data_IF_073332830903
#
_entry.id   IF_073332830903
#
_cell.length_a   1.000
_cell.length_b   1.000
_cell.length_c   1.000
_cell.angle_alpha   90.00
_cell.angle_beta   90.00
_cell.angle_gamma   90.00
#
_symmetry.space_group_name_H-M   'P 1'
#
loop_
_entity.id
_entity.type
_entity.pdbx_description
1 polymer ?
#
# COMPACT_ATOMS: atom_id res chain seq x y z
N UNK A 1 18.64 -10.91 29.88
CA UNK A 1 17.50 -11.27 30.35
C UNK A 1 16.94 -11.72 29.11
N UNK A 2 16.23 -12.71 28.23
CA UNK A 2 16.11 -13.06 27.11
C UNK A 2 15.01 -13.11 26.68
N UNK A 3 13.91 -11.85 25.92
CA UNK A 3 11.92 -12.67 26.41
C UNK A 3 12.53 -13.62 25.43
N UNK A 4 11.65 -14.87 25.13
CA UNK A 4 11.07 -15.38 24.06
C UNK A 4 9.22 -14.87 24.14
N UNK A 5 9.09 -14.16 22.80
CA UNK A 5 7.95 -14.45 22.43
C UNK A 5 7.37 -15.40 21.82
N UNK A 6 6.75 -16.57 22.19
CA UNK A 6 6.13 -17.96 21.75
C UNK A 6 4.55 -17.44 21.62
N UNK A 7 4.10 -17.91 20.39
CA UNK A 7 2.84 -17.64 19.15
C UNK A 7 1.77 -18.54 20.40
N UNK A 8 1.01 -18.31 20.67
CA UNK A 8 -0.32 -19.06 20.59
C UNK A 8 -1.27 -17.77 20.80
N UNK A 9 -2.12 -18.25 19.47
CA UNK A 9 -3.49 -18.19 19.34
C UNK A 9 -4.75 -17.06 19.69
N UNK A 10 -5.28 -16.34 18.31
CA UNK A 10 -6.35 -15.86 18.80
C UNK A 10 -6.40 -14.06 19.09
N UNK A 11 -6.25 -13.24 18.74
CA UNK A 11 -6.63 -11.73 19.04
C UNK A 11 -7.86 -11.58 18.05
N UNK A 12 -9.07 -11.75 18.87
CA UNK A 12 -10.21 -11.36 18.34
C UNK A 12 -10.94 -10.01 18.36
N UNK A 13 -10.88 -9.13 17.81
CA UNK A 13 -11.48 -7.65 17.70
C UNK A 13 -10.52 -7.14 18.42
N UNK A 14 -9.74 -6.10 17.62
CA UNK A 14 -9.04 -4.29 17.84
C UNK A 14 -10.26 -3.83 19.36
N UNK A 15 -9.54 -3.81 20.63
CA UNK A 15 -9.93 -2.55 21.00
C UNK A 15 -9.10 -2.31 21.23
N UNK A 16 -9.41 -0.50 22.47
CA UNK A 16 -7.59 0.13 22.37
C UNK A 16 -7.32 -0.68 23.56
N UNK A 17 -7.58 -1.64 24.45
CA UNK A 17 -6.49 -2.82 25.11
C UNK A 17 -6.21 -3.90 24.77
N UNK A 18 -5.02 -3.34 23.63
CA UNK A 18 -4.20 -4.50 23.30
C UNK A 18 -3.47 -5.10 24.50
N UNK A 19 -3.88 -6.57 24.44
CA UNK A 19 -3.44 -7.77 25.28
C UNK A 19 -2.01 -8.19 24.80
N UNK A 20 -0.79 -8.86 25.33
CA UNK A 20 0.25 -9.25 24.92
C UNK A 20 0.21 -10.63 25.74
N UNK A 21 0.49 -11.75 25.11
CA UNK A 21 0.71 -12.33 25.86
C UNK A 21 2.72 -12.48 26.01
N UNK A 22 3.57 -12.63 27.27
CA UNK A 22 4.54 -12.72 27.23
C UNK A 22 5.15 -14.33 27.95
N UNK A 23 6.09 -14.66 27.66
CA UNK A 23 6.84 -15.67 28.65
C UNK A 23 7.84 -15.07 29.70
N UNK A 24 7.54 -14.50 31.00
CA UNK A 24 8.61 -14.01 31.86
C UNK A 24 8.97 -15.07 32.78
N UNK A 25 10.24 -15.35 33.14
CA UNK A 25 10.60 -16.83 34.15
C UNK A 25 9.95 -17.86 33.83
N UNK A 26 9.26 -18.24 32.86
CA UNK A 26 8.02 -19.09 32.70
C UNK A 26 7.12 -19.61 32.82
N UNK A 27 6.44 -18.23 33.14
CA UNK A 27 5.25 -17.81 33.43
C UNK A 27 4.33 -17.15 32.17
N UNK A 28 2.93 -17.23 31.84
CA UNK A 28 2.74 -16.70 30.56
C UNK A 28 1.50 -15.53 31.35
N UNK A 29 2.07 -14.38 31.05
CA UNK A 29 1.60 -13.11 31.80
C UNK A 29 0.69 -12.01 30.45
N UNK A 30 -0.34 -11.68 30.86
CA UNK A 30 -0.94 -10.58 29.65
C UNK A 30 -0.39 -9.21 30.38
N UNK A 31 0.07 -8.70 29.06
CA UNK A 31 0.77 -7.55 29.53
C UNK A 31 -0.17 -6.47 28.57
N UNK A 32 -1.11 -5.38 28.92
CA UNK A 32 -1.09 -4.22 27.77
C UNK A 32 -0.11 -3.92 27.17
N UNK A 33 0.10 -2.73 26.16
CA UNK A 33 0.39 -1.97 25.43
C UNK A 33 1.40 -1.10 25.89
N UNK A 34 0.81 -0.29 27.18
CA UNK A 34 1.57 0.25 28.15
C UNK A 34 2.20 -0.26 29.00
N UNK A 35 1.98 -1.71 29.46
CA UNK A 35 2.77 -2.72 30.41
C UNK A 35 4.08 -2.78 30.20
N UNK A 36 4.13 -3.15 28.13
CA UNK A 36 4.67 -3.57 27.69
C UNK A 36 6.29 -2.12 27.67
N UNK A 37 5.44 -1.21 27.17
CA UNK A 37 6.53 -0.07 26.83
C UNK A 37 7.05 0.27 28.64
N UNK A 38 6.45 0.39 29.84
CA UNK A 38 7.34 0.13 30.69
C UNK A 38 8.16 -0.90 31.35
N UNK A 39 7.76 -2.39 30.89
CA UNK A 39 9.05 -3.07 30.70
C UNK A 39 10.01 -2.89 30.13
N UNK A 40 9.63 -2.52 28.97
CA UNK A 40 11.00 -2.39 27.98
C UNK A 40 11.87 -1.14 28.30
N UNK A 41 10.82 -0.18 29.29
CA UNK A 41 11.45 1.22 29.79
C UNK A 41 11.99 1.89 28.40
N UNK A 42 12.73 2.84 28.07
CA UNK A 42 12.75 3.70 27.05
C UNK A 42 13.55 2.93 26.11
N UNK A 43 13.92 1.76 25.97
CA UNK A 43 14.89 0.52 25.78
C UNK A 43 14.14 -0.12 24.30
N UNK A 44 12.49 0.44 24.08
CA UNK A 44 12.25 -0.42 23.21
C UNK A 44 12.59 -0.10 21.80
N UNK A 45 13.76 -1.54 21.30
CA UNK A 45 14.13 -1.22 20.62
C UNK A 45 13.74 -1.01 19.00
N UNK A 46 13.12 0.16 18.45
CA UNK A 46 12.90 0.19 16.86
C UNK A 46 14.25 -0.38 16.05
N UNK A 47 13.50 -1.45 15.41
CA UNK A 47 14.49 -1.28 14.17
C UNK A 47 14.94 -0.09 13.51
N UNK A 48 16.34 0.19 13.50
CA UNK A 48 16.26 1.18 12.59
C UNK A 48 17.29 1.15 11.14
N UNK A 49 16.39 1.48 10.04
CA UNK A 49 17.20 0.99 8.61
C UNK A 49 18.39 2.17 8.25
N UNK A 50 18.78 1.73 7.92
CA UNK A 50 19.96 2.86 7.04
C UNK A 50 19.77 2.34 5.55
N UNK A 51 19.40 3.41 4.99
CA UNK A 51 18.91 3.56 3.36
C UNK A 51 20.42 3.99 2.88
N UNK A 52 21.31 3.64 3.00
CA UNK A 52 22.57 4.05 1.95
C UNK A 52 22.23 4.66 0.40
N UNK A 53 20.90 4.27 -0.39
CA UNK A 53 20.61 4.60 -1.49
C UNK A 53 22.29 4.04 -2.75
N UNK A 54 22.89 2.59 -2.45
CA UNK A 54 23.66 2.05 -2.66
C UNK A 54 23.38 1.67 -3.98
N UNK A 55 24.87 0.75 -5.25
CA UNK A 55 24.25 0.25 -6.32
C UNK A 55 23.51 -0.76 -5.49
N UNK A 56 24.10 -1.58 -4.39
CA UNK A 56 23.22 -2.91 -4.20
C UNK A 56 21.85 -2.73 -3.49
N UNK A 57 20.58 -3.34 -4.32
CA UNK A 57 19.62 -2.75 -3.81
C UNK A 57 19.16 -4.23 -2.09
N UNK A 58 20.26 -4.59 -1.87
CA UNK A 58 19.55 -5.53 -0.89
C UNK A 58 20.41 -4.51 0.43
N UNK A 59 20.35 -4.55 1.66
CA UNK A 59 20.82 -4.25 3.00
C UNK A 59 20.12 -4.67 4.26
N UNK A 60 21.18 -5.10 5.47
CA UNK A 60 21.12 -5.73 6.21
C UNK A 60 19.94 -5.04 7.29
N UNK A 61 18.91 -6.46 7.69
CA UNK A 61 17.89 -5.51 8.54
C UNK A 61 18.25 -6.16 9.95
N UNK A 62 18.20 -4.93 10.82
CA UNK A 62 18.20 -5.11 12.07
C UNK A 62 17.07 -6.04 13.28
N UNK A 63 16.31 -5.95 13.08
CA UNK A 63 15.49 -6.99 12.95
C UNK A 63 13.86 -6.95 12.44
N UNK A 64 13.18 -7.65 11.81
CA UNK A 64 12.08 -7.10 11.03
C UNK A 64 10.84 -7.33 12.15
N UNK A 65 11.07 -7.90 13.47
CA UNK A 65 10.20 -8.40 14.27
C UNK A 65 8.58 -6.63 14.58
N UNK A 66 8.94 -5.85 14.14
CA UNK A 66 8.03 -4.34 14.62
C UNK A 66 7.54 -4.76 12.91
N UNK A 67 7.54 -5.03 11.77
CA UNK A 67 7.10 -4.95 10.61
C UNK A 67 6.23 -6.10 10.77
N UNK A 68 6.73 -7.21 11.47
CA UNK A 68 5.78 -8.34 11.52
C UNK A 68 4.88 -8.37 11.91
N UNK A 69 4.85 -7.66 13.33
CA UNK A 69 3.51 -7.37 14.07
C UNK A 69 2.83 -6.36 13.28
N UNK A 70 3.50 -5.32 12.87
CA UNK A 70 2.69 -4.78 12.04
C UNK A 70 1.84 -5.37 11.30
N UNK A 71 2.48 -5.76 10.31
CA UNK A 71 1.71 -6.61 9.34
C UNK A 71 0.47 -8.16 9.99
N UNK A 72 0.47 -8.21 11.33
CA UNK A 72 -0.19 -9.41 11.75
C UNK A 72 -1.30 -7.85 12.37
N UNK A 73 -1.31 -7.00 12.61
CA UNK A 73 -2.46 -5.76 12.77
C UNK A 73 -3.21 -5.33 11.91
N UNK A 74 -2.30 -5.62 10.61
CA UNK A 74 -3.00 -5.66 9.16
C UNK A 74 -4.17 -6.60 9.21
N UNK A 75 -4.57 -6.79 7.46
CA UNK A 75 -5.41 -7.93 7.33
C UNK A 75 -6.34 -7.66 6.23
N UNK A 76 -6.98 -8.67 5.43
CA UNK A 76 -8.46 -8.31 4.49
C UNK A 76 -9.75 -8.40 5.47
N UNK A 77 -10.75 -7.58 5.02
CA UNK A 77 -11.69 -7.17 5.43
C UNK A 77 -12.65 -7.20 3.89
N UNK A 78 -14.05 -8.12 4.46
CA UNK A 78 -15.07 -7.84 3.64
C UNK A 78 -15.78 -6.34 4.03
N UNK A 79 -16.34 -5.50 3.27
CA UNK A 79 -16.82 -4.08 3.57
C UNK A 79 -18.16 -3.93 3.35
N UNK A 80 -19.16 -3.76 3.81
CA UNK A 80 -20.61 -2.91 3.12
C UNK A 80 -20.93 -1.99 3.90
N UNK A 81 -21.50 -1.05 2.64
CA UNK A 81 -21.91 -0.15 3.15
C UNK A 81 -23.92 0.27 3.25
N UNK A 82 -24.30 0.19 4.56
CA UNK A 82 -26.20 -0.22 4.63
C UNK A 82 -26.40 1.16 5.51
N UNK A 83 -27.35 1.98 4.58
CA UNK A 83 -28.16 3.11 5.05
C UNK A 83 -26.74 4.46 5.37
N UNK A 84 -26.22 4.19 4.35
CA UNK A 84 -24.50 5.11 4.64
C UNK A 84 -23.73 5.33 5.92
N UNK A 85 -24.00 3.60 6.53
CA UNK A 85 -22.80 3.60 7.76
C UNK A 85 -21.97 2.34 6.78
N UNK A 86 -20.47 2.10 7.43
CA UNK A 86 -19.79 1.13 7.15
C UNK A 86 -19.58 0.49 7.70
N UNK A 87 -19.87 -1.50 7.89
CA UNK A 87 -19.71 -2.43 8.28
C UNK A 87 -18.24 -3.50 7.67
N UNK A 88 -17.52 -3.88 8.39
CA UNK A 88 -16.76 -4.58 8.16
C UNK A 88 -16.25 -5.94 9.17
N UNK A 89 -16.29 -7.02 8.57
CA UNK A 89 -15.88 -8.31 8.39
C UNK A 89 -14.65 -8.87 8.50
N UNK A 90 -13.86 -9.28 9.17
CA UNK A 90 -12.62 -9.62 9.22
C UNK A 90 -12.20 -10.77 8.33
N UNK A 91 -11.31 -10.93 7.58
CA UNK A 91 -11.34 -12.13 6.35
C UNK A 91 -10.62 -13.22 7.54
N UNK A 92 -10.40 -14.66 6.78
CA UNK A 92 -9.04 -15.25 7.45
C UNK A 92 -7.95 -15.30 6.71
N UNK A 93 -7.10 -14.99 7.76
CA UNK A 93 -5.53 -14.62 7.04
C UNK A 93 -4.97 -15.28 5.78
N UNK A 94 -5.46 -16.67 5.75
CA UNK A 94 -4.66 -17.49 4.54
C UNK A 94 -5.71 -17.88 3.63
N UNK A 95 -6.83 -17.56 3.72
CA UNK A 95 -8.12 -18.19 2.56
C UNK A 95 -9.57 -16.93 2.94
N UNK A 96 -8.96 -16.12 2.09
CA UNK A 96 -10.14 -14.87 1.49
C UNK A 96 -11.36 -15.61 1.14
N UNK A 97 -11.73 -16.36 1.07
CA UNK A 97 -12.79 -17.69 0.94
C UNK A 97 -14.12 -17.60 1.96
N UNK A 98 -13.49 -17.31 3.01
CA UNK A 98 -13.83 -17.42 4.41
C UNK A 98 -13.27 -16.38 5.44
N UNK A 99 -14.59 -15.84 6.24
CA UNK A 99 -13.99 -14.63 7.25
C UNK A 99 -13.32 -15.60 8.28
N UNK A 100 -12.75 -14.54 9.54
CA UNK A 100 -12.09 -14.99 10.78
C UNK A 100 -13.13 -15.94 11.76
N UNK A 101 -14.04 -16.22 11.52
CA UNK A 101 -15.18 -16.36 12.32
C UNK A 101 -15.64 -18.20 11.84
N UNK A 102 -14.87 -18.33 10.48
CA UNK A 102 -15.39 -19.69 9.76
C UNK A 102 -16.10 -19.16 9.01
N UNK A 103 -16.86 -18.96 9.12
CA UNK A 103 -18.31 -18.22 7.86
C UNK A 103 -17.65 -18.15 6.17
N UNK A 104 -18.28 -18.91 5.92
CA UNK A 104 -17.82 -18.38 4.67
C UNK A 104 -18.14 -17.76 3.67
N UNK A 105 -17.83 -16.91 2.22
CA UNK A 105 -18.20 -15.76 1.97
C UNK A 105 -19.28 -15.81 1.13
N UNK A 106 -20.15 -15.31 1.05
CA UNK A 106 -21.27 -16.21 0.04
C UNK A 106 -21.44 -15.54 -1.18
N UNK A 107 -20.94 -14.52 -1.19
CA UNK A 107 -20.99 -13.65 -2.62
C UNK A 107 -20.21 -12.69 -2.18
N UNK A 108 -18.34 -12.48 -2.95
CA UNK A 108 -17.49 -11.22 -2.87
C UNK A 108 -18.31 -10.37 -3.83
N UNK A 109 -19.04 -10.07 -4.58
CA UNK A 109 -19.56 -9.06 -5.36
C UNK A 109 -20.27 -8.27 -4.36
N UNK A 110 -21.03 -8.61 -3.32
CA UNK A 110 -21.51 -7.71 -2.81
C UNK A 110 -21.11 -7.09 -1.66
N UNK A 111 -19.95 -6.95 -1.47
CA UNK A 111 -18.71 -6.16 -0.38
C UNK A 111 -17.71 -5.62 -1.19
N UNK A 112 -17.44 -4.52 -0.53
CA UNK A 112 -15.61 -4.23 -1.05
C UNK A 112 -14.67 -4.84 -0.62
N UNK A 113 -13.64 -5.41 -0.74
CA UNK A 113 -12.63 -6.31 -0.54
C UNK A 113 -11.38 -5.15 0.33
N UNK A 114 -11.40 -5.43 1.47
CA UNK A 114 -10.56 -3.96 2.11
C UNK A 114 -9.91 -4.66 2.81
N UNK A 115 -8.30 -3.75 2.91
CA UNK A 115 -7.26 -4.56 3.75
C UNK A 115 -7.08 -3.20 4.37
N UNK A 116 -7.38 -3.19 5.88
CA UNK A 116 -7.13 -2.88 6.97
C UNK A 116 -5.27 -2.13 7.34
N UNK A 117 -5.08 -1.03 7.31
CA UNK A 117 -3.59 -0.59 7.73
C UNK A 117 -3.92 0.14 8.90
N UNK A 118 -3.37 -0.17 10.03
CA UNK A 118 -3.55 0.43 11.47
C UNK A 118 -2.52 1.76 11.48
N UNK A 119 -2.63 2.89 12.20
CA UNK A 119 -1.61 3.82 11.86
C UNK A 119 -0.38 3.26 12.28
N UNK A 120 0.68 3.74 11.29
CA UNK A 120 2.08 3.53 11.64
C UNK A 120 3.09 4.64 11.99
N UNK A 121 3.96 3.91 12.75
CA UNK A 121 4.34 5.19 13.76
C UNK A 121 5.75 5.04 12.87
N UNK A 122 6.50 6.21 12.74
CA UNK A 122 7.99 6.14 12.38
C UNK A 122 8.75 7.43 12.98
N UNK A 123 10.00 7.49 13.08
CA UNK A 123 11.22 8.74 12.88
C UNK A 123 11.85 8.22 12.14
N UNK A 124 12.30 9.64 11.16
CA UNK A 124 13.02 9.82 10.16
C UNK A 124 13.82 10.63 10.15
N UNK A 125 15.12 10.16 9.02
CA UNK A 125 15.81 11.61 8.40
C UNK A 125 16.15 10.95 7.13
N UNK A 126 17.69 11.98 6.32
CA UNK A 126 17.49 11.47 4.98
C UNK A 126 18.56 10.66 4.37
N UNK A 127 18.64 9.58 5.70
CA UNK A 127 19.22 8.17 5.79
C UNK A 127 18.33 6.97 6.30
N UNK A 128 17.99 7.50 7.73
CA UNK A 128 17.50 6.41 8.34
C UNK A 128 16.11 6.64 8.82
N UNK A 129 15.48 5.25 8.94
CA UNK A 129 13.99 5.01 9.31
C UNK A 129 13.84 4.04 10.72
N UNK A 130 13.47 4.43 11.38
CA UNK A 130 13.38 3.72 12.64
C UNK A 130 11.74 3.43 12.47
N UNK A 131 11.37 2.41 12.43
CA UNK A 131 10.16 1.57 12.14
C UNK A 131 9.27 1.04 13.57
N UNK A 132 8.46 2.19 13.74
CA UNK A 132 7.59 2.04 14.99
C UNK A 132 6.94 1.12 14.57
N UNK A 133 5.72 0.94 13.99
CA UNK A 133 4.70 0.11 13.84
C UNK A 133 3.82 0.85 14.34
N UNK A 134 3.48 -0.50 14.82
CA UNK A 134 2.26 0.00 16.31
C UNK A 134 2.54 1.11 17.55
N UNK A 135 4.09 1.10 17.38
CA UNK A 135 4.07 1.51 18.97
C UNK A 135 4.95 3.49 18.66
N UNK A 136 4.46 4.46 19.25
CA UNK A 136 4.27 5.60 19.17
C UNK A 136 5.74 5.91 19.09
N UNK A 137 6.53 6.29 18.54
CA UNK A 137 8.65 6.85 18.98
C UNK A 137 8.64 8.33 19.25
N UNK A 138 9.28 8.52 20.51
CA UNK A 138 9.48 9.77 20.82
C UNK A 138 9.77 10.99 19.44
N UNK A 139 9.09 12.02 19.66
CA UNK A 139 9.65 12.69 18.01
C UNK A 139 9.46 12.40 17.05
N UNK A 140 8.36 11.03 16.63
CA UNK A 140 7.95 10.32 15.59
C UNK A 140 6.92 10.99 14.92
N UNK A 141 6.85 10.20 13.77
CA UNK A 141 5.60 10.54 13.02
C UNK A 141 4.36 9.84 13.02
N UNK A 142 2.95 9.46 11.81
CA UNK A 142 2.53 8.52 11.51
C UNK A 142 2.50 8.86 9.87
N UNK A 143 2.78 7.67 9.24
CA UNK A 143 1.92 7.84 7.68
C UNK A 143 0.91 8.37 7.39
N UNK A 144 0.79 9.37 6.41
CA UNK A 144 -0.28 10.08 6.80
C UNK A 144 -1.34 9.39 6.05
N UNK A 145 -2.00 7.36 5.76
CA UNK A 145 -2.39 6.60 5.21
C UNK A 145 -4.31 6.80 5.40
N UNK A 146 -4.70 6.50 4.64
CA UNK A 146 -6.14 5.97 4.83
C UNK A 146 -5.80 4.51 5.86
N UNK A 147 -6.72 4.68 6.58
CA UNK A 147 -6.60 2.98 7.46
C UNK A 147 -7.08 1.78 6.62
N UNK A 148 -7.87 2.10 5.53
CA UNK A 148 -8.67 1.27 4.91
C UNK A 148 -8.38 1.43 3.49
N UNK A 149 -7.59 0.21 2.95
CA UNK A 149 -7.28 0.13 1.50
C UNK A 149 -7.57 -0.78 0.75
N UNK A 150 -8.53 -0.56 -0.45
CA UNK A 150 -9.00 -1.57 -1.29
C UNK A 150 -7.88 -2.74 -2.05
N UNK A 151 -7.87 -3.68 -1.63
CA UNK A 151 -7.12 -5.00 -2.13
C UNK A 151 -7.05 -5.02 -3.49
N UNK A 152 -7.98 -4.72 -3.98
CA UNK A 152 -7.74 -4.74 -5.78
C UNK A 152 -8.14 -3.51 -6.33
N UNK A 153 -7.72 -3.27 -7.48
CA UNK A 153 -7.64 -2.05 -8.39
C UNK A 153 -9.10 -1.58 -8.22
N UNK A 154 -9.79 -0.49 -8.53
CA UNK A 154 -10.71 0.08 -8.89
C UNK A 154 -11.46 -0.59 -10.13
N UNK A 155 -12.81 -1.26 -9.75
CA UNK A 155 -13.69 -1.84 -10.61
C UNK A 155 -15.15 -0.84 -10.63
N UNK A 156 -16.25 -0.66 -11.59
CA UNK A 156 -16.79 0.22 -11.69
C UNK A 156 -18.42 -1.19 -12.20
N UNK A 157 -19.62 -0.59 -11.32
CA UNK A 157 -20.92 -1.23 -11.50
C UNK A 157 -21.68 -0.53 -12.67
N UNK A 158 -22.93 -0.87 -12.63
CA UNK A 158 -23.49 -0.36 -14.25
C UNK A 158 -23.64 1.00 -13.98
N UNK A 159 -23.86 1.39 -12.73
CA UNK A 159 -23.91 2.91 -12.36
C UNK A 159 -22.68 3.98 -12.00
N UNK A 160 -21.64 3.50 -12.26
CA UNK A 160 -20.21 3.81 -12.29
C UNK A 160 -19.71 4.13 -11.34
N UNK A 161 -20.25 3.39 -9.76
CA UNK A 161 -19.79 3.34 -8.27
C UNK A 161 -18.14 2.46 -8.64
N UNK A 162 -17.40 2.96 -7.94
CA UNK A 162 -16.00 2.33 -7.40
C UNK A 162 -16.18 1.35 -6.47
N UNK A 163 -15.14 0.21 -6.87
CA UNK A 163 -15.59 -0.89 -6.16
C UNK A 163 -14.19 -1.63 -6.32
N UNK A 164 -13.65 -2.34 -4.59
CA UNK A 164 -13.20 -3.23 -5.06
C UNK A 164 -13.25 -4.24 -4.79
N UNK A 165 -13.26 -5.56 -5.75
CA UNK A 165 -13.99 -6.92 -5.79
C UNK A 165 -12.78 -7.59 -6.57
N UNK A 166 -12.50 -9.13 -6.35
CA UNK A 166 -12.15 -10.14 -7.08
C UNK A 166 -13.11 -10.41 -8.90
N UNK A 167 -12.81 -10.94 -9.20
CA UNK A 167 -13.45 -11.57 -10.22
C UNK A 167 -13.83 -11.09 -11.20
N UNK A 168 -13.27 -9.08 -11.20
CA UNK A 168 -13.87 -8.76 -12.13
C UNK A 168 -12.69 -7.29 -12.29
N UNK A 169 -13.12 -6.96 -14.05
CA UNK A 169 -12.18 -6.20 -14.84
C UNK A 169 -11.90 -4.99 -13.86
N UNK A 170 -10.63 -4.44 -13.64
CA UNK A 170 -10.62 -3.28 -13.81
C UNK A 170 -10.66 -1.85 -13.79
N UNK A 171 -11.14 -0.75 -13.44
CA UNK A 171 -11.71 0.13 -14.50
C UNK A 171 -10.85 1.00 -14.64
N UNK A 172 -9.86 1.23 -16.14
CA UNK A 172 -9.32 2.44 -17.00
C UNK A 172 -9.75 3.28 -17.26
N UNK A 173 -9.38 4.08 -18.16
CA UNK A 173 -9.40 5.45 -19.03
C UNK A 173 -10.34 6.54 -18.28
N UNK A 174 -10.23 6.59 -16.65
CA UNK A 174 -10.47 7.93 -15.96
C UNK A 174 -9.86 8.61 -16.13
N UNK A 175 -9.89 10.04 -15.42
CA UNK A 175 -8.97 10.90 -14.60
C UNK A 175 -9.09 10.37 -13.62
N UNK A 176 -8.28 11.13 -12.70
CA UNK A 176 -7.96 10.58 -11.30
C UNK A 176 -9.34 11.24 -10.32
N UNK A 177 -9.55 12.63 -10.81
CA UNK A 177 -11.15 13.14 -10.56
C UNK A 177 -12.27 12.47 -10.73
N UNK A 178 -12.29 11.44 -11.98
CA UNK A 178 -13.56 10.70 -12.16
C UNK A 178 -13.32 9.14 -11.38
N UNK A 179 -12.41 8.43 -10.71
CA UNK A 179 -12.19 7.94 -9.93
C UNK A 179 -12.50 8.33 -9.01
N UNK A 180 -11.64 9.40 -8.45
CA UNK A 180 -12.47 10.21 -7.06
C UNK A 180 -13.82 10.28 -6.68
N UNK A 181 -14.55 10.66 -7.81
CA UNK A 181 -16.02 11.21 -7.44
C UNK A 181 -16.61 9.99 -7.87
N UNK A 182 -16.40 8.63 -8.27
CA UNK A 182 -17.03 7.31 -8.83
C UNK A 182 -16.82 6.41 -6.59
N UNK A 183 -15.27 6.79 -6.51
CA UNK A 183 -15.13 6.74 -4.85
C UNK A 183 -16.12 7.01 -4.16
N UNK A 184 -16.54 8.56 -4.35
CA UNK A 184 -18.13 9.48 -3.50
C UNK A 184 -18.88 8.59 -3.39
N UNK A 185 -19.57 8.38 -4.39
CA UNK A 185 -20.58 7.60 -4.53
C UNK A 185 -21.00 6.55 -3.83
N UNK A 186 -20.37 5.94 -2.84
CA UNK A 186 -19.87 4.73 -1.94
C UNK A 186 -20.62 5.48 -0.48
N UNK A 187 -19.97 6.70 -0.35
CA UNK A 187 -20.37 7.65 0.69
C UNK A 187 -18.86 9.08 1.06
N UNK A 188 -18.87 9.57 1.69
CA UNK A 188 -18.09 10.87 1.60
C UNK A 188 -16.95 10.48 2.18
N UNK A 189 -16.20 9.73 2.52
CA UNK A 189 -15.22 9.06 3.71
C UNK A 189 -14.95 7.66 2.73
N UNK A 190 -15.72 8.08 1.57
CA UNK A 190 -14.60 7.27 0.33
C UNK A 190 -14.07 7.95 -0.59
N UNK A 191 -12.73 7.11 -0.79
CA UNK A 191 -11.83 8.10 -1.84
C UNK A 191 -10.64 6.85 -2.48
N UNK A 192 -9.59 7.72 -2.78
CA UNK A 192 -8.15 7.03 -3.69
C UNK A 192 -7.49 6.92 -2.40
N UNK A 193 -6.51 5.65 -2.70
CA UNK A 193 -5.12 5.29 -1.71
C UNK A 193 -4.69 6.23 -2.50
N UNK A 194 -3.79 7.16 -1.17
CA UNK A 194 -3.03 8.52 -1.27
C UNK A 194 -1.52 8.20 -1.28
N UNK A 195 -0.62 9.14 -1.23
CA UNK A 195 0.43 9.22 -1.30
C UNK A 195 1.36 8.83 -0.15
N UNK A 196 0.69 9.26 1.06
CA UNK A 196 0.85 8.84 2.33
C UNK A 196 0.86 7.06 2.17
N UNK A 197 0.00 6.76 2.08
CA UNK A 197 -0.02 5.14 1.81
C UNK A 197 1.13 4.34 0.50
N UNK A 198 1.23 5.15 -0.18
CA UNK A 198 2.74 4.89 -0.98
C UNK A 198 3.99 5.26 -0.06
N UNK A 199 4.05 6.12 0.70
CA UNK A 199 5.15 5.76 1.67
C UNK A 199 5.36 4.69 2.61
N UNK A 200 4.00 4.38 3.00
CA UNK A 200 4.11 3.75 3.83
C UNK A 200 4.52 2.13 3.53
N UNK A 201 3.88 1.71 2.33
CA UNK A 201 3.89 0.50 1.85
C UNK A 201 5.12 0.40 0.82
N UNK A 202 5.86 0.76 0.86
CA UNK A 202 7.55 1.29 0.49
C UNK A 202 8.28 0.91 1.90
N UNK A 203 8.10 1.74 2.65
CA UNK A 203 8.74 1.37 4.34
C UNK A 203 8.47 0.48 4.76
N UNK A 204 7.27 -0.29 4.76
CA UNK A 204 6.63 -1.37 4.83
C UNK A 204 7.80 -2.53 4.58
N UNK A 205 7.76 -2.33 3.42
CA UNK A 205 8.33 -3.48 2.64
C UNK A 205 10.05 -3.57 2.87
N UNK A 206 10.54 -2.46 2.68
CA UNK A 206 12.06 -2.13 3.29
C UNK A 206 12.72 -2.60 4.33
N UNK A 207 11.57 -2.68 5.12
CA UNK A 207 11.99 -2.87 6.99
C UNK A 207 11.46 -4.72 6.78
N UNK A 208 10.39 -4.94 5.95
CA UNK A 208 10.40 -6.49 6.21
C UNK A 208 11.09 -6.74 5.24
N UNK A 209 11.95 -7.12 4.76
CA UNK A 209 12.69 -7.58 3.21
C UNK A 209 13.60 -7.32 3.06
N UNK A 210 14.09 -5.89 3.71
CA UNK A 210 15.46 -5.82 3.33
C UNK A 210 16.16 -5.68 1.89
N UNK A 211 15.49 -4.88 1.24
CA UNK A 211 15.73 -5.08 -0.38
C UNK A 211 14.93 -4.14 -0.93
N UNK A 212 15.75 -3.33 -2.31
CA UNK A 212 14.51 -2.28 -2.84
C UNK A 212 14.18 -2.83 -4.26
N UNK A 213 14.47 -3.75 -4.66
CA UNK A 213 13.70 -4.38 -5.78
C UNK A 213 13.17 -5.48 -5.51
N UNK A 214 11.43 -4.96 -5.67
CA UNK A 214 10.64 -5.29 -5.51
C UNK A 214 10.11 -7.16 -6.45
N UNK A 215 10.63 -6.45 -7.26
CA UNK A 215 10.13 -7.94 -8.75
C UNK A 215 11.01 -8.92 -8.55
N UNK A 216 12.07 -8.51 -8.06
CA UNK A 216 13.24 -9.77 -7.75
C UNK A 216 12.58 -10.65 -5.97
N UNK A 217 12.14 -10.13 -5.48
CA UNK A 217 11.65 -10.56 -4.21
C UNK A 217 10.14 -10.81 -4.25
N UNK A 218 9.54 -10.52 -4.58
CA UNK A 218 8.09 -10.89 -4.23
C UNK A 218 7.77 -11.60 -5.89
N UNK A 219 7.86 -10.50 -7.02
CA UNK A 219 7.60 -11.01 -8.50
C UNK A 219 7.62 -9.90 -9.33
N UNK A 220 7.86 -10.44 -10.82
CA UNK A 220 7.72 -9.17 -11.68
C UNK A 220 6.25 -8.40 -12.06
N UNK A 221 4.72 -8.82 -11.01
CA UNK A 221 4.07 -8.48 -12.24
C UNK A 221 3.26 -8.67 -13.30
N UNK A 222 2.29 -8.44 -13.76
CA UNK A 222 1.61 -8.87 -14.81
C UNK A 222 3.13 -8.44 -15.93
N UNK A 223 3.36 -8.94 -17.39
CA UNK A 223 4.07 -8.38 -17.85
C UNK A 223 3.64 -8.45 -19.43
N UNK A 224 3.53 -7.63 -20.24
CA UNK A 224 3.43 -7.42 -21.70
C UNK A 224 4.24 -6.62 -22.87
N UNK A 225 4.66 -7.08 -23.86
CA UNK A 225 4.94 -6.47 -24.62
C UNK A 225 3.87 -5.40 -25.66
N UNK A 226 2.93 -5.72 -25.00
CA UNK A 226 1.70 -4.43 -26.00
C UNK A 226 1.19 -3.60 -24.81
N UNK A 227 0.92 -2.61 -24.87
CA UNK A 227 0.75 -1.45 -24.03
C UNK A 227 -0.56 -1.78 -23.30
N UNK A 228 -1.87 -2.45 -23.92
CA UNK A 228 -3.12 -3.05 -23.53
C UNK A 228 -3.35 -4.70 -22.52
N UNK A 229 -2.18 -5.62 -23.07
CA UNK A 229 -2.91 -6.87 -23.20
C UNK A 229 -3.41 -7.03 -21.72
N UNK A 230 -1.98 -6.54 -20.81
CA UNK A 230 -3.12 -7.18 -19.18
C UNK A 230 -4.00 -6.10 -18.66
N UNK A 231 -4.42 -5.32 -19.31
CA UNK A 231 -5.20 -4.29 -18.86
C UNK A 231 -6.95 -4.81 -18.44
N UNK A 232 -7.14 -5.97 -18.99
CA UNK A 232 -8.65 -6.00 -18.87
C UNK A 232 -9.02 -7.81 -18.18
N UNK A 233 -7.30 -8.05 -18.08
CA UNK A 233 -7.45 -9.02 -17.01
C UNK A 233 -8.14 -9.19 -15.79
N UNK A 234 -9.37 -9.90 -14.80
CA UNK A 234 -10.04 -9.78 -14.10
C UNK A 234 -9.29 -9.79 -12.75
N UNK A 235 -9.31 -9.10 -11.92
CA UNK A 235 -8.43 -9.37 -10.52
C UNK A 235 -8.82 -10.54 -9.54
N UNK A 236 -8.11 -10.48 -8.44
CA UNK A 236 -7.98 -11.89 -7.67
C UNK A 236 -7.27 -12.59 -8.20
N UNK A 237 -6.12 -12.64 -9.04
CA UNK A 237 -5.61 -13.91 -8.99
C UNK A 237 -4.90 -14.69 -7.91
N UNK A 238 -4.26 -13.51 -7.19
CA UNK A 238 -3.45 -13.86 -6.12
C UNK A 238 -4.64 -14.19 -4.52
N UNK A 239 -6.31 -14.11 -4.73
CA UNK A 239 -6.78 -14.79 -3.53
C UNK A 239 -6.78 -15.52 -2.49
N UNK A 240 -5.75 -16.72 -3.16
CA UNK A 240 -5.10 -17.74 -2.49
C UNK A 240 -4.25 -17.32 -1.65
N UNK A 241 -3.48 -16.56 -1.57
CA UNK A 241 -2.70 -15.89 -0.68
C UNK A 241 -2.69 -15.35 0.46
N UNK A 242 -4.24 -14.68 0.59
CA UNK A 242 -4.45 -14.14 1.99
C UNK A 242 -4.39 -13.19 2.15
N UNK A 243 -3.79 -12.61 3.64
CA UNK A 243 -3.01 -11.41 3.85
C UNK A 243 -1.77 -11.56 3.38
N UNK A 244 -1.02 -12.63 2.81
CA UNK A 244 0.44 -12.32 3.12
C UNK A 244 0.97 -12.26 1.11
N UNK A 245 1.89 -11.94 1.54
CA UNK A 245 2.70 -11.78 -0.18
C UNK A 245 3.35 -12.59 -0.91
N UNK A 246 3.07 -12.40 -1.72
CA UNK A 246 4.16 -13.36 -3.25
C UNK A 246 3.59 -13.40 -4.18
N UNK A 247 3.74 -14.30 -5.27
CA UNK A 247 3.28 -14.36 -6.37
C UNK A 247 2.56 -15.99 -6.84
N UNK A 248 1.73 -15.82 -8.09
CA UNK A 248 1.16 -16.74 -8.55
C UNK A 248 0.88 -17.25 -9.64
N UNK A 249 1.16 -18.61 -10.55
CA UNK A 249 0.81 -18.42 -12.12
C UNK A 249 0.06 -18.13 -12.37
N UNK A 250 -0.46 -17.93 -13.26
CA UNK A 250 -1.73 -17.07 -13.62
C UNK A 250 -1.24 -17.39 -15.40
N UNK A 251 -1.59 -18.83 -15.95
CA UNK A 251 -1.63 -18.47 -17.39
C UNK A 251 -2.95 -18.46 -18.29
N UNK A 252 -2.50 -18.05 -18.99
CA UNK A 252 -3.65 -16.95 -20.06
C UNK A 252 -3.24 -17.66 -21.24
N UNK A 253 -4.16 -17.99 -22.28
CA UNK A 253 -4.15 -18.71 -23.89
C UNK A 253 -3.39 -17.62 -24.66
N UNK A 254 -3.57 -16.29 -24.11
CA UNK A 254 -3.33 -15.01 -25.06
C UNK A 254 -1.84 -14.63 -24.52
N UNK A 255 -1.69 -14.44 -23.18
CA UNK A 255 -0.96 -13.37 -22.63
C UNK A 255 0.33 -14.63 -22.12
N UNK A 256 -0.13 -15.73 -22.27
CA UNK A 256 0.86 -16.68 -21.48
C UNK A 256 1.50 -17.39 -20.39
N UNK A 257 2.41 -17.34 -19.74
CA UNK A 257 2.54 -17.51 -18.12
C UNK A 257 2.57 -15.97 -17.26
N UNK A 258 1.53 -15.44 -17.05
CA UNK A 258 2.00 -14.23 -16.16
C UNK A 258 2.32 -14.58 -14.96
N UNK A 259 2.31 -13.44 -13.80
CA UNK A 259 2.87 -13.89 -12.26
C UNK A 259 2.37 -12.46 -11.72
N UNK A 260 0.32 -12.49 -11.79
CA UNK A 260 0.32 -11.40 -10.89
C UNK A 260 0.87 -11.79 -8.99
N UNK A 261 1.09 -10.34 -8.67
CA UNK A 261 1.78 -10.54 -7.26
C UNK A 261 1.05 -9.71 -6.35
N UNK A 262 0.83 -10.17 -4.94
CA UNK A 262 0.53 -10.02 -4.00
C UNK A 262 1.39 -9.34 -2.55
N UNK A 263 0.90 -8.37 -2.59
CA UNK A 263 2.21 -7.76 -1.16
C UNK A 263 1.00 -6.98 -0.23
N UNK A 264 1.00 -7.74 1.34
CA UNK A 264 0.79 -7.33 2.32
C UNK A 264 -1.10 -7.28 2.31
N UNK A 265 -1.39 -8.21 1.47
CA UNK A 265 -2.81 -8.77 0.99
C UNK A 265 -3.04 -7.60 0.00
N UNK A 266 -2.55 -6.75 -0.66
CA UNK A 266 -3.08 -6.15 -1.88
C UNK A 266 -2.00 -6.30 -3.24
N UNK A 267 -3.74 -6.68 -3.90
CA UNK A 267 -3.14 -7.45 -5.23
C UNK A 267 -2.67 -6.51 -6.62
N UNK A 268 -1.79 -6.66 -7.22
CA UNK A 268 -1.01 -5.74 -8.35
C UNK A 268 -0.77 -4.52 -8.16
N UNK A 269 -0.03 -4.52 -6.86
CA UNK A 269 0.33 -2.96 -6.34
C UNK A 269 1.78 -2.69 -7.73
N UNK A 270 1.92 -2.90 -8.40
CA UNK A 270 3.04 -2.62 -10.01
C UNK A 270 2.29 -4.19 -11.09
N UNK A 271 2.88 -3.94 -12.19
CA UNK A 271 2.51 -4.67 -13.71
C UNK A 271 1.54 -4.94 -14.19
N UNK A 272 0.34 -3.92 -13.89
CA UNK A 272 -1.13 -4.26 -14.34
C UNK A 272 -1.05 -2.45 -14.92
N UNK A 273 -1.70 -1.87 -14.35
CA UNK A 273 -2.65 -0.87 -14.51
C UNK A 273 -1.48 0.43 -13.89
N UNK A 274 -0.82 1.47 -14.05
CA UNK A 274 -0.23 2.57 -13.43
C UNK A 274 -1.91 2.89 -12.14
N UNK A 275 -1.57 3.20 -11.06
CA UNK A 275 -2.42 3.49 -10.13
C UNK A 275 -1.96 4.99 -9.75
N UNK A 276 -2.94 5.85 -9.88
CA UNK A 276 -3.06 7.28 -9.04
C UNK A 276 -3.03 7.41 -7.84
N UNK A 277 -2.18 8.32 -7.41
CA UNK A 277 -2.18 8.55 -5.77
C UNK A 277 -1.97 10.62 -5.60
N UNK A 278 -3.35 10.50 -5.03
CA UNK A 278 -3.65 11.63 -4.88
C UNK A 278 -3.03 12.04 -3.47
N UNK A 279 -2.91 13.50 -3.00
CA UNK A 279 -1.86 13.66 -1.61
C UNK A 279 -1.11 14.32 -1.89
N UNK A 280 -0.61 14.41 -3.62
CA UNK A 280 0.62 14.93 -3.63
C UNK A 280 0.77 15.62 -5.22
N UNK A 281 0.56 17.08 -5.50
CA UNK A 281 0.81 17.49 -7.16
C UNK A 281 2.21 17.86 -7.01
N UNK A 282 2.22 18.20 -8.72
CA UNK A 282 3.91 19.23 -8.69
C UNK A 282 3.43 20.21 -9.36
N UNK A 283 4.20 21.07 -9.54
CA UNK A 283 4.20 22.24 -10.91
C UNK A 283 5.56 23.35 -10.83
N UNK A 284 5.66 23.89 -11.66
CA UNK A 284 6.94 24.76 -11.95
C UNK A 284 6.87 26.05 -11.17
N UNK A 285 8.15 26.60 -10.49
CA UNK A 285 8.26 28.20 -10.27
C UNK A 285 9.52 28.31 -11.15
N UNK A 286 9.47 29.07 -11.48
CA UNK A 286 10.13 29.37 -12.87
C UNK A 286 11.09 28.19 -13.10
N UNK A 287 12.28 28.35 -13.20
CA UNK A 287 12.99 26.81 -14.01
C UNK A 287 12.94 26.06 -12.78
N UNK A 288 12.59 25.79 -11.51
CA UNK A 288 12.49 24.60 -10.39
C UNK A 288 10.90 24.02 -10.54
N UNK A 289 11.30 22.30 -10.85
CA UNK A 289 10.30 21.79 -10.44
C UNK A 289 10.11 21.33 -9.07
N UNK A 290 8.61 21.32 -8.28
CA UNK A 290 7.94 21.42 -7.08
C UNK A 290 7.22 20.03 -6.63
N UNK A 291 7.48 19.50 -5.83
CA UNK A 291 6.35 18.54 -5.61
C UNK A 291 5.47 19.49 -4.11
N UNK A 292 4.50 19.06 -3.76
CA UNK A 292 3.53 19.47 -2.12
C UNK A 292 2.53 18.57 -2.00
N UNK A 293 3.11 18.13 -0.76
CA UNK A 293 2.24 16.66 -0.50
C UNK A 293 1.33 17.17 0.25
N UNK A 294 0.24 16.99 0.50
CA UNK A 294 -1.12 17.46 1.17
C UNK A 294 -1.64 16.39 1.89
N UNK A 295 -2.51 16.56 2.83
CA UNK A 295 -3.44 15.13 3.76
C UNK A 295 -4.89 15.71 3.13
N UNK A 296 -5.29 14.66 3.42
CA UNK A 296 -7.09 14.39 3.62
C UNK A 296 -7.14 13.61 2.24
N UNK A 297 -8.79 13.40 2.71
CA UNK A 297 -9.62 12.55 1.29
C UNK A 297 -9.89 13.40 0.15
N UNK A 298 -8.48 14.41 -0.43
CA UNK A 298 -9.19 15.03 -1.29
C UNK A 298 -7.91 14.96 -2.77
N UNK A 299 -8.83 15.23 -4.02
CA UNK A 299 -7.77 15.45 -5.12
C UNK A 299 -7.73 17.02 -5.75
N UNK A 300 -6.56 17.51 -5.77
CA UNK A 300 -6.52 18.93 -5.71
C UNK A 300 -5.20 18.87 -6.47
N UNK A 301 -4.89 20.00 -7.38
CA UNK A 301 -4.12 20.37 -7.91
C UNK A 301 -3.46 22.19 -7.61
N UNK A 302 -4.41 22.37 -6.35
CA UNK A 302 -4.05 23.70 -5.94
C UNK A 302 -3.61 23.77 -4.66
N UNK A 303 -3.92 22.47 -3.78
CA UNK A 303 -3.81 22.43 -1.97
C UNK A 303 -2.17 22.70 -2.33
N UNK A 304 -2.24 23.46 -0.75
CA UNK A 304 -1.18 23.85 0.10
C UNK A 304 -0.97 22.72 0.76
N UNK A 305 0.38 22.71 1.14
CA UNK A 305 1.26 21.30 2.03
C UNK A 305 3.13 21.59 1.89
N UNK A 306 3.62 20.58 2.71
CA UNK A 306 4.85 20.02 2.51
C UNK A 306 5.50 20.25 1.26
N UNK A 307 6.29 21.12 0.56
CA UNK A 307 7.05 21.58 -0.42
C UNK A 307 8.29 21.10 -0.37
N UNK A 308 9.16 20.04 -1.59
CA UNK A 308 10.17 20.26 -1.75
C UNK A 308 10.71 20.01 -3.58
N UNK A 309 11.72 19.63 -3.65
CA UNK A 309 12.32 20.44 -4.56
C UNK A 309 12.61 18.45 -5.69
N UNK A 310 12.08 18.69 -7.10
CA UNK A 310 12.26 16.75 -7.74
C UNK A 310 12.51 17.79 -9.16
N UNK A 311 13.12 16.27 -9.36
CA UNK A 311 13.25 16.22 -11.23
C UNK A 311 12.55 16.73 -12.16
N UNK A 312 13.02 17.70 -13.37
CA UNK A 312 11.93 18.27 -13.93
C UNK A 312 11.36 17.51 -15.00
N UNK A 313 12.39 16.27 -15.43
CA UNK A 313 12.23 15.39 -16.52
C UNK A 313 13.10 14.38 -16.19
N UNK A 314 12.30 12.83 -16.54
CA UNK A 314 12.91 11.69 -16.14
C UNK A 314 11.80 11.11 -17.75
N UNK A 315 12.68 10.52 -18.26
CA UNK A 315 11.91 9.23 -19.70
C UNK A 315 12.22 7.62 -19.24
N UNK A 316 12.19 7.45 -17.79
CA UNK A 316 11.46 6.15 -17.90
C UNK A 316 13.53 5.10 -17.45
N UNK A 317 14.01 6.16 -17.03
CA UNK A 317 15.11 5.41 -16.44
C UNK A 317 15.11 5.45 -15.30
N UNK A 318 16.10 4.16 -14.48
CA UNK A 318 16.03 3.54 -13.72
C UNK A 318 16.45 4.50 -11.95
N UNK A 319 15.83 4.80 -11.14
CA UNK A 319 16.06 5.03 -9.47
C UNK A 319 17.55 5.08 -9.08
N UNK A 320 17.93 6.08 -8.35
CA UNK A 320 18.89 5.67 -7.79
C UNK A 320 18.87 6.18 -6.64
N UNK A 321 18.09 7.27 -6.47
CA UNK A 321 17.15 8.11 -5.02
C UNK A 321 16.63 8.44 -4.99
N UNK A 322 16.13 8.63 -3.84
CA UNK A 322 14.36 8.98 -3.47
C UNK A 322 14.50 10.22 -2.26
N UNK A 323 14.11 11.32 -2.55
CA UNK A 323 13.81 12.26 -1.41
C UNK A 323 13.10 11.21 -0.03
N UNK A 324 13.77 11.29 0.83
CA UNK A 324 13.09 10.43 2.12
C UNK A 324 12.95 11.61 3.63
N UNK A 325 14.07 12.56 4.11
CA UNK A 325 13.60 13.35 5.21
C UNK A 325 12.96 13.19 6.22
N UNK A 326 12.36 13.86 7.00
CA UNK A 326 11.86 13.93 8.42
C UNK A 326 10.02 12.96 8.07
N UNK A 327 9.98 13.39 7.17
CA UNK A 327 8.29 12.42 6.49
C UNK A 327 8.51 11.10 6.10
N UNK A 328 9.93 10.91 5.30
CA UNK A 328 9.56 9.45 4.65
C UNK A 328 8.98 9.41 2.95
N UNK A 329 9.49 10.44 2.43
CA UNK A 329 8.75 11.17 1.33
C UNK A 329 9.63 10.51 0.00
N UNK A 330 8.76 8.95 0.30
CA UNK A 330 9.46 8.27 -0.88
C UNK A 330 9.74 8.42 -2.54
N UNK A 331 9.73 9.91 -2.89
CA UNK A 331 10.10 10.32 -4.28
C UNK A 331 11.50 10.18 -4.73
N UNK A 332 10.92 9.85 -6.05
CA UNK A 332 12.60 9.98 -7.03
C UNK A 332 12.85 11.24 -6.99
N UNK A 333 14.83 11.23 -6.89
CA UNK A 333 15.16 12.60 -6.98
C UNK A 333 16.52 12.69 -7.64
N UNK A 334 16.93 10.93 -8.33
CA UNK A 334 17.77 10.88 -8.87
C UNK A 334 17.75 9.54 -10.08
N UNK A 335 18.33 9.53 -10.87
CA UNK A 335 18.44 8.27 -11.67
C UNK A 335 19.72 8.11 -12.55
N UNK A 336 19.81 6.69 -13.08
CA UNK A 336 21.30 5.96 -13.45
C UNK A 336 21.07 4.88 -13.15
N UNK A 337 20.32 4.49 -12.53
CA UNK A 337 20.74 3.26 -12.55
C UNK A 337 20.27 1.96 -12.94
N UNK A 338 19.89 0.58 -12.89
CA UNK A 338 19.47 -0.47 -13.79
C UNK A 338 18.59 -1.28 -13.29
N UNK A 339 17.72 -2.87 -13.95
CA UNK A 339 16.78 -3.32 -13.21
C UNK A 339 17.43 -4.50 -12.16
N UNK A 340 18.91 -4.02 -12.04
CA UNK A 340 19.18 -5.01 -10.85
C UNK A 340 19.96 -3.63 -9.46
N UNK A 341 19.87 -2.43 -9.92
CA UNK A 341 20.57 -1.94 -9.19
C UNK A 341 19.95 -0.40 -8.58
N UNK A 342 20.43 -0.20 -7.55
CA UNK A 342 19.55 0.61 -6.50
C UNK A 342 18.13 0.39 -6.26
N UNK A 343 17.27 1.23 -6.57
CA UNK A 343 15.66 1.04 -6.22
C UNK A 343 14.81 -0.21 -8.01
N UNK A 344 15.95 -0.16 -9.05
CA UNK A 344 15.50 -0.98 -10.13
C UNK A 344 14.19 -1.01 -10.76
N UNK A 345 13.30 0.35 -10.29
CA UNK A 345 12.50 0.56 -10.71
C UNK A 345 12.62 1.75 -11.69
N UNK A 346 11.47 2.39 -12.58
CA UNK A 346 11.68 3.20 -13.72
C UNK A 346 11.12 4.99 -13.10
N UNK A 347 11.17 5.50 -13.69
CA UNK A 347 10.93 7.26 -13.00
C UNK A 347 10.89 8.14 -14.33
N UNK A 348 9.04 8.30 -14.73
CA UNK A 348 8.90 9.41 -15.51
C UNK A 348 8.54 10.64 -14.95
N UNK A 349 8.66 11.87 -15.37
CA UNK A 349 8.60 13.37 -14.70
C UNK A 349 8.30 14.14 -16.22
N UNK A 350 7.71 14.83 -15.92
CA UNK A 350 7.70 16.45 -17.14
C UNK A 350 7.53 17.45 -16.77
N UNK A 351 8.21 18.59 -17.04
CA UNK A 351 7.82 19.91 -16.35
C UNK A 351 6.58 20.77 -16.71
N UNK A 352 5.45 19.93 -17.44
CA UNK A 352 3.71 19.63 -17.70
C UNK A 352 3.09 19.14 -16.55
N UNK A 353 3.69 17.77 -15.84
CA UNK A 353 3.40 17.00 -14.93
C UNK A 353 2.75 17.68 -14.04
N UNK A 354 1.44 16.87 -13.33
CA UNK A 354 0.60 17.66 -11.97
C UNK A 354 0.39 16.77 -11.56
N UNK A 355 0.36 15.75 -11.59
CA UNK A 355 -0.23 13.96 -10.65
C UNK A 355 0.85 12.88 -10.69
N UNK A 356 0.56 12.47 -9.87
CA UNK A 356 1.39 10.73 -9.34
C UNK A 356 0.68 9.79 -9.97
N UNK A 357 1.19 9.26 -10.71
CA UNK A 357 1.11 7.60 -10.80
C UNK A 357 2.34 6.75 -10.52
N UNK A 358 2.03 5.42 -9.97
CA UNK A 358 2.60 4.34 -9.28
C UNK A 358 2.62 3.05 -9.83
N UNK A 359 3.34 2.23 -9.44
CA UNK A 359 3.59 0.51 -9.68
C UNK A 359 4.19 0.63 -11.25
N UNK A 360 3.39 1.21 -12.43
CA UNK A 360 3.86 0.83 -13.67
C UNK A 360 2.81 0.40 -14.51
N UNK A 361 2.61 0.35 -15.44
CA UNK A 361 2.01 -1.23 -15.86
C UNK A 361 2.56 -2.13 -16.51
N UNK A 362 2.07 -3.12 -17.28
CA UNK A 362 2.97 -4.43 -17.71
C UNK A 362 3.71 -4.05 -18.85
N UNK A 363 3.22 -3.23 -19.57
CA UNK A 363 4.59 -2.75 -20.53
C UNK A 363 5.72 -2.33 -20.21
N UNK A 364 6.05 -1.39 -18.77
CA UNK A 364 7.10 -0.99 -18.73
C UNK A 364 7.88 -2.08 -18.05
N UNK A 365 7.84 -3.33 -18.05
CA UNK A 365 8.61 -4.32 -18.29
C UNK A 365 9.65 -4.69 -16.46
N UNK A 366 10.61 -4.67 -16.90
CA UNK A 366 11.93 -4.42 -15.82
C UNK A 366 11.47 -3.26 -14.47
N UNK A 367 10.95 -2.06 -15.58
CA UNK A 367 10.74 -0.98 -14.94
C UNK A 367 9.67 -0.75 -14.06
N UNK A 368 8.91 -2.07 -14.34
CA UNK A 368 7.60 -1.94 -12.97
C UNK A 368 8.19 -2.09 -11.84
N UNK A 369 7.44 -2.01 -10.92
CA UNK A 369 7.75 -2.35 -9.14
C UNK A 369 7.09 -1.32 -8.49
N UNK A 370 7.41 -1.70 -7.03
CA UNK A 370 6.51 -0.88 -6.06
C UNK A 370 7.01 0.54 -6.07
N UNK A 371 8.52 0.82 -5.99
CA UNK A 371 9.03 2.41 -6.30
C UNK A 371 8.83 2.91 -7.77
N UNK A 372 8.44 2.08 -8.68
CA UNK A 372 7.91 2.72 -10.10
C UNK A 372 6.78 3.88 -9.79
N UNK A 373 7.41 5.54 -10.57
CA UNK A 373 6.81 6.47 -10.17
C UNK A 373 6.55 7.08 -12.20
N UNK A 374 5.79 8.05 -12.10
CA UNK A 374 5.62 8.89 -13.06
C UNK A 374 4.74 9.96 -12.68
N UNK A 375 5.44 11.50 -12.91
CA UNK A 375 4.86 12.57 -12.54
C UNK A 375 4.94 13.36 -13.94
N UNK A 376 4.54 12.99 -15.24
CA UNK A 376 4.55 13.05 -16.56
C UNK A 376 3.58 13.50 -16.64
N UNK A 377 2.15 13.30 -16.48
CA UNK A 377 1.00 13.68 -17.35
C UNK A 377 0.17 14.45 -15.87
N UNK A 378 -0.73 15.67 -16.55
CA UNK A 378 -1.29 16.65 -15.77
C UNK A 378 -3.04 15.67 -15.38
N UNK A 379 -4.00 16.68 -15.11
CA UNK A 379 -4.84 16.08 -13.79
C UNK A 379 -5.70 16.03 -15.21
N UNK A 380 -6.03 16.27 -16.80
CA UNK A 380 -7.57 15.54 -17.61
C UNK A 380 -7.07 14.67 -18.08
N UNK A 381 -5.83 14.26 -17.67
CA UNK A 381 -5.11 13.32 -18.81
C UNK A 381 -5.85 11.81 -18.47
N UNK A 382 -6.53 10.99 -19.20
CA UNK A 382 -6.91 9.58 -18.77
C UNK A 382 -6.21 8.83 -20.05
N UNK A 383 -6.41 7.80 -19.74
CA UNK A 383 -5.44 6.52 -20.78
C UNK A 383 -6.01 5.06 -20.60
N UNK A 384 -5.82 4.10 -21.08
CA UNK A 384 -6.00 2.66 -20.91
C UNK A 384 -5.63 2.34 -19.86
N UNK A 385 -4.38 2.55 -19.71
CA UNK A 385 -3.46 2.16 -18.59
C UNK A 385 -3.18 2.85 -17.36
N UNK A 386 -3.94 3.59 -17.16
CA UNK A 386 -4.27 4.53 -16.05
C UNK A 386 -5.67 3.80 -15.06
N UNK A 387 -4.98 3.46 -13.91
CA UNK A 387 -6.47 3.09 -12.76
C UNK A 387 -6.11 3.53 -11.26
N UNK A 388 -7.01 3.29 -10.67
CA UNK A 388 -6.91 3.53 -9.24
C UNK A 388 -6.89 2.47 -8.39
N UNK A 389 -7.10 2.92 -7.13
CA UNK A 389 -7.34 1.84 -5.83
C UNK A 389 -8.41 2.90 -4.82
N UNK A 390 -9.46 1.94 -4.60
CA UNK A 390 -10.42 2.33 -3.41
C UNK A 390 -10.20 2.86 -2.15
N UNK A 391 -9.67 3.42 -1.09
CA UNK A 391 -9.79 3.84 0.12
C UNK A 391 -10.82 4.40 1.35
N UNK A 392 -11.10 4.39 2.20
CA UNK A 392 -11.95 4.43 3.00
C UNK A 392 -11.25 5.21 4.21
N UNK A 393 -11.46 6.53 4.39
CA UNK A 393 -11.33 7.20 5.59
C UNK A 393 -11.58 7.37 6.83
N UNK A 394 -12.79 6.77 7.24
CA UNK A 394 -13.72 6.76 8.25
C UNK A 394 -13.37 5.18 9.06
N UNK A 395 -14.35 4.97 9.92
CA UNK A 395 -14.24 4.17 11.05
C UNK A 395 -15.80 2.61 10.41
N UNK A 396 -15.32 1.78 10.07
CA UNK A 396 -16.37 0.84 10.35
C UNK A 396 -16.90 0.72 11.41
N UNK A 397 -18.05 0.10 11.46
CA UNK A 397 -18.23 -1.25 12.57
C UNK A 397 -17.70 -2.49 12.41
N UNK A 398 -17.08 -2.99 13.12
CA UNK A 398 -16.60 -4.38 13.36
C UNK A 398 -17.47 -5.55 13.61
N UNK A 399 -18.20 -6.36 12.83
CA UNK A 399 -18.79 -7.16 12.99
C UNK A 399 -18.53 -9.02 12.64
N UNK A 400 -19.33 -10.02 13.02
CA UNK A 400 -18.76 -11.13 12.46
C UNK A 400 -19.46 -10.72 10.85
N UNK A 401 -18.39 -12.61 9.99
CA UNK A 401 -18.91 -12.66 9.36
C UNK A 401 -20.66 -12.55 8.64
N UNK A 402 -20.77 -13.35 9.42
CA UNK A 402 -22.48 -13.65 9.38
C UNK A 402 -22.91 -12.71 9.67
N UNK A 403 -22.88 -11.70 10.39
CA UNK A 403 -23.56 -10.48 10.79
C UNK A 403 -23.70 -9.88 9.37
N UNK A 404 -22.51 -9.78 8.91
CA UNK A 404 -22.31 -8.74 7.71
C UNK A 404 -22.98 -9.19 6.24
N UNK A 405 -23.18 -10.70 6.48
CA UNK A 405 -23.72 -11.32 4.93
C UNK A 405 -25.59 -10.85 5.84
N UNK A 406 -25.84 -11.22 6.87
CA UNK A 406 -27.23 -10.74 7.23
C UNK A 406 -27.96 -9.30 6.46
N UNK A 407 -27.17 -8.25 6.62
CA UNK A 407 -26.98 -7.11 6.73
C UNK A 407 -27.35 -6.49 4.80
#
# INVERSE_FOLDING_TARGET
MSVKLTEKKTVSAMNTEQTFLIVVDGAIRRLSLGDLQKIMGNNIFYPTITLEQSSNPKFALPTPFMADMYQRAMGGYMMKVVNGKAYAAKLAPSNWEFFADGTKVDNAAKYETMVHVPDCHFKADNKTLQFGGLFPISGGKIFESPNWVGAYKISYDGNSVAHSRPNVTPKHSQTMSQFFAAAQKLGSNFGLANYGFQCLIEALYQVSFGNLNSQSVIGSGFQSSSWEACRDVPMGKCISLGDGSGKVLYNDATLGNQYPVKLFGFEDLWGKLWEFRPGIRFYMDGDTRYAVVYSGNQVSNTANGRKFTIPSSAGGEYITRKTLGAYWDAFPQAVGGGDSTYYCDGFWASTSGELLRVGGSAFAGSRCGLSSANSYDGFSLSRTVFGARLAFYGNPTIVSGSELMAM
#
